data_IF_168326890865
#
_entry.id   IF_168326890865
#
_cell.length_a   1.000
_cell.length_b   1.000
_cell.length_c   1.000
_cell.angle_alpha   90.00
_cell.angle_beta   90.00
_cell.angle_gamma   90.00
#
_symmetry.space_group_name_H-M   'P 1'
#
loop_
_entity.id
_entity.type
_entity.pdbx_description
1 polymer ?
#
# COMPACT_ATOMS: atom_id res chain seq x y z
N UNK A 1 33.01 -62.71 -35.94
CA UNK A 1 32.30 -63.12 -36.95
C UNK A 1 33.12 -63.67 -38.13
N UNK A 2 33.53 -64.90 -37.95
CA UNK A 2 33.13 -66.25 -38.92
C UNK A 2 33.06 -65.78 -40.92
N UNK A 3 34.00 -66.75 -40.81
CA UNK A 3 33.60 -66.80 -42.46
C UNK A 3 34.99 -67.52 -42.85
N UNK A 4 34.93 -69.10 -42.72
CA UNK A 4 35.73 -70.42 -43.89
C UNK A 4 35.11 -69.93 -45.02
N UNK A 5 35.62 -70.71 -45.84
CA UNK A 5 35.40 -71.57 -47.27
C UNK A 5 36.40 -71.43 -48.38
N UNK A 6 37.13 -72.70 -49.43
CA UNK A 6 37.03 -73.89 -49.15
C UNK A 6 37.71 -73.80 -50.51
N UNK A 7 38.38 -75.46 -50.26
CA UNK A 7 39.02 -75.67 -51.15
C UNK A 7 37.95 -76.05 -52.60
N UNK A 8 39.40 -76.08 -53.87
CA UNK A 8 39.63 -77.13 -54.76
C UNK A 8 40.02 -76.98 -56.05
N UNK A 9 40.73 -78.10 -56.51
CA UNK A 9 41.65 -78.78 -57.83
C UNK A 9 42.51 -78.20 -58.47
N UNK A 10 44.04 -78.68 -58.88
CA UNK A 10 44.46 -79.07 -59.97
C UNK A 10 43.55 -79.87 -61.06
N UNK A 11 44.03 -79.93 -62.50
CA UNK A 11 44.98 -80.90 -62.72
C UNK A 11 46.15 -80.90 -63.79
N UNK A 12 47.27 -80.73 -63.80
CA UNK A 12 48.11 -81.00 -64.49
C UNK A 12 48.13 -81.83 -65.78
N UNK A 13 49.02 -81.78 -67.20
CA UNK A 13 48.32 -83.02 -67.91
C UNK A 13 50.31 -83.74 -67.80
N UNK A 14 50.66 -84.81 -67.99
CA UNK A 14 51.46 -85.96 -68.08
C UNK A 14 50.95 -86.99 -69.19
N UNK A 15 51.21 -87.31 -70.46
CA UNK A 15 51.03 -88.16 -71.33
C UNK A 15 52.16 -88.56 -72.08
N UNK A 16 53.26 -89.05 -72.03
CA UNK A 16 53.62 -90.46 -72.74
C UNK A 16 53.36 -90.89 -74.20
N UNK A 17 54.54 -91.60 -74.40
CA UNK A 17 54.59 -92.35 -75.94
C UNK A 17 55.69 -92.06 -77.14
N UNK A 18 56.11 -92.59 -77.43
CA UNK A 18 56.71 -93.64 -78.10
C UNK A 18 56.75 -93.79 -79.36
N UNK A 19 58.06 -93.96 -80.11
CA UNK A 19 58.32 -95.26 -81.04
C UNK A 19 59.84 -95.00 -81.50
N UNK A 20 60.41 -95.97 -81.17
CA UNK A 20 61.40 -96.58 -81.97
C UNK A 20 61.37 -97.10 -83.31
N UNK A 21 62.49 -97.21 -84.08
CA UNK A 21 62.89 -98.31 -85.27
C UNK A 21 64.40 -98.08 -85.55
N UNK A 22 65.12 -99.25 -85.17
CA UNK A 22 66.19 -100.35 -86.05
C UNK A 22 67.12 -99.05 -86.53
N UNK A 23 68.76 -99.51 -86.15
CA UNK A 23 69.02 -100.88 -86.21
C UNK A 23 69.53 -101.20 -87.73
N UNK A 24 70.92 -100.82 -88.05
CA UNK A 24 71.19 -101.93 -89.11
C UNK A 24 73.18 -101.56 -88.73
N UNK A 25 73.34 -102.79 -88.35
CA UNK A 25 75.14 -102.94 -88.73
C UNK A 25 74.95 -104.21 -89.03
N UNK A 26 76.16 -104.21 -90.41
CA UNK A 26 76.16 -104.98 -91.32
C UNK A 26 77.40 -104.90 -92.23
N UNK A 27 78.66 -105.18 -91.94
CA UNK A 27 79.41 -105.49 -93.45
C UNK A 27 79.15 -106.23 -94.45
N UNK A 28 79.32 -106.15 -95.47
CA UNK A 28 79.45 -106.77 -96.82
C UNK A 28 80.12 -106.20 -97.84
N UNK A 29 81.64 -106.64 -98.00
CA UNK A 29 82.39 -106.36 -99.34
C UNK A 29 81.40 -106.38 -100.73
N UNK A 30 81.63 -105.22 -101.47
CA UNK A 30 81.43 -105.56 -102.62
C UNK A 30 82.43 -104.65 -103.54
N UNK A 31 83.88 -104.92 -103.89
CA UNK A 31 84.23 -103.96 -104.81
C UNK A 31 83.52 -103.40 -105.79
N UNK A 32 83.20 -101.93 -105.54
CA UNK A 32 82.17 -101.19 -106.92
C UNK A 32 82.69 -99.63 -106.78
N UNK A 33 83.42 -99.62 -108.37
CA UNK A 33 83.83 -98.90 -108.66
C UNK A 33 83.69 -97.33 -107.96
N UNK A 34 84.95 -96.79 -107.80
CA UNK A 34 84.90 -95.40 -107.10
C UNK A 34 84.66 -94.11 -107.22
N UNK A 35 83.91 -94.68 -108.71
CA UNK A 35 83.33 -92.92 -109.29
C UNK A 35 82.03 -93.13 -108.87
N UNK A 36 81.28 -94.58 -108.70
CA UNK A 36 79.37 -94.40 -108.37
C UNK A 36 78.90 -94.26 -107.23
N UNK A 37 79.90 -94.64 -105.87
CA UNK A 37 79.94 -94.06 -104.29
C UNK A 37 80.44 -93.00 -104.41
N UNK A 38 81.19 -92.13 -104.59
CA UNK A 38 81.54 -90.79 -105.07
C UNK A 38 80.31 -89.59 -105.24
N UNK A 39 79.73 -90.33 -106.43
CA UNK A 39 78.74 -89.34 -107.38
C UNK A 39 77.17 -89.45 -106.21
N UNK A 40 76.96 -90.98 -105.42
CA UNK A 40 75.56 -90.61 -104.67
C UNK A 40 76.09 -89.70 -103.66
N UNK A 41 76.93 -89.90 -102.87
CA UNK A 41 77.52 -89.32 -101.20
C UNK A 41 77.53 -87.53 -101.92
N UNK A 42 77.38 -87.09 -103.07
CA UNK A 42 77.75 -85.84 -103.61
C UNK A 42 76.23 -85.62 -103.78
N UNK A 43 75.73 -86.69 -104.40
CA UNK A 43 74.14 -86.08 -104.27
C UNK A 43 73.51 -85.91 -103.19
N UNK A 44 73.43 -87.32 -101.79
CA UNK A 44 73.21 -87.43 -100.75
C UNK A 44 73.66 -85.71 -99.76
N UNK A 45 75.22 -84.91 -99.76
CA UNK A 45 75.36 -84.14 -99.32
C UNK A 45 74.32 -82.92 -100.22
N UNK A 46 74.64 -82.72 -101.48
CA UNK A 46 73.77 -81.84 -102.07
C UNK A 46 72.13 -81.47 -101.53
N UNK A 47 71.48 -82.46 -101.10
CA UNK A 47 70.14 -82.37 -100.57
C UNK A 47 69.90 -82.59 -99.20
N UNK A 48 71.80 -82.96 -98.36
CA UNK A 48 71.40 -82.78 -97.18
C UNK A 48 71.77 -80.86 -96.39
N UNK A 49 72.59 -80.57 -97.71
CA UNK A 49 72.81 -78.79 -97.80
C UNK A 49 71.55 -78.20 -97.76
N UNK A 50 70.84 -78.58 -98.72
CA UNK A 50 69.32 -78.25 -99.18
C UNK A 50 68.45 -78.08 -97.77
N UNK A 51 68.44 -79.33 -97.57
CA UNK A 51 67.57 -79.62 -95.83
C UNK A 51 67.88 -78.47 -95.09
N UNK A 52 69.63 -78.31 -95.04
CA UNK A 52 69.91 -77.55 -93.75
C UNK A 52 69.48 -75.82 -94.31
N UNK A 53 69.69 -75.74 -95.40
CA UNK A 53 69.39 -74.21 -95.99
C UNK A 53 67.95 -74.01 -95.48
N UNK A 54 67.08 -74.83 -96.10
CA UNK A 54 65.59 -74.66 -95.70
C UNK A 54 65.21 -74.61 -94.16
N UNK A 55 66.19 -75.61 -93.41
CA UNK A 55 65.91 -75.51 -91.57
C UNK A 55 66.17 -73.99 -91.34
N UNK A 56 67.96 -73.47 -92.08
CA UNK A 56 68.12 -72.51 -91.29
C UNK A 56 66.86 -71.19 -91.48
N UNK A 57 65.98 -71.54 -93.03
CA UNK A 57 65.45 -70.31 -93.06
C UNK A 57 64.16 -70.24 -92.52
N UNK A 58 63.79 -72.02 -92.26
CA UNK A 58 62.27 -71.98 -91.54
C UNK A 58 62.85 -71.50 -89.99
N UNK A 59 64.04 -71.62 -89.72
CA UNK A 59 64.63 -70.85 -87.85
C UNK A 59 65.06 -69.97 -87.84
N UNK A 60 65.17 -69.43 -88.79
CA UNK A 60 65.22 -67.75 -89.33
C UNK A 60 63.80 -66.82 -89.18
N UNK A 61 63.00 -67.87 -89.94
CA UNK A 61 61.38 -66.97 -90.12
C UNK A 61 60.88 -66.84 -88.54
N UNK A 62 61.18 -68.17 -87.88
CA UNK A 62 60.96 -68.75 -86.28
C UNK A 62 61.15 -67.51 -85.14
N UNK A 63 62.80 -67.12 -85.43
CA UNK A 63 63.43 -66.02 -84.70
C UNK A 63 62.57 -65.25 -85.04
N UNK A 64 62.51 -64.50 -86.26
CA UNK A 64 62.52 -63.14 -86.87
C UNK A 64 60.70 -62.84 -85.60
N UNK A 65 59.96 -64.15 -85.97
CA UNK A 65 58.32 -64.23 -85.33
C UNK A 65 58.42 -64.26 -83.92
N UNK A 66 59.69 -64.97 -83.33
CA UNK A 66 59.54 -64.94 -81.71
C UNK A 66 60.02 -63.52 -81.40
N UNK A 67 61.02 -62.84 -82.23
CA UNK A 67 61.93 -61.39 -81.52
C UNK A 67 60.43 -60.52 -81.75
N UNK A 68 59.42 -60.41 -82.71
CA UNK A 68 58.26 -59.46 -82.78
C UNK A 68 57.26 -59.45 -81.76
N UNK A 69 57.21 -61.22 -81.42
CA UNK A 69 56.34 -61.27 -80.21
C UNK A 69 56.94 -60.83 -78.83
N UNK A 70 58.39 -61.36 -78.66
CA UNK A 70 59.16 -60.84 -77.41
C UNK A 70 58.85 -58.82 -77.38
N UNK A 71 59.18 -58.33 -78.65
CA UNK A 71 59.01 -56.95 -78.35
C UNK A 71 57.80 -56.36 -78.35
N UNK A 72 57.09 -57.14 -78.67
CA UNK A 72 55.17 -56.96 -78.07
C UNK A 72 55.11 -57.08 -76.85
N UNK A 73 56.13 -58.07 -76.10
CA UNK A 73 55.48 -58.82 -75.09
C UNK A 73 56.31 -57.41 -74.17
N UNK A 74 57.51 -57.04 -74.37
CA UNK A 74 58.40 -55.76 -73.68
C UNK A 74 57.05 -54.61 -73.67
N UNK A 75 56.61 -54.31 -74.73
CA UNK A 75 55.62 -53.02 -75.14
C UNK A 75 54.29 -52.97 -74.30
N UNK A 76 53.66 -54.53 -73.89
CA UNK A 76 52.68 -54.77 -73.41
C UNK A 76 53.26 -54.73 -71.63
N UNK A 77 54.33 -55.19 -71.55
CA UNK A 77 54.46 -55.34 -69.77
C UNK A 77 54.85 -53.76 -69.29
N UNK A 78 55.77 -52.76 -70.33
CA UNK A 78 56.09 -51.84 -70.10
C UNK A 78 54.74 -51.14 -69.74
N UNK A 79 53.92 -50.67 -70.52
CA UNK A 79 52.78 -50.24 -70.50
C UNK A 79 51.62 -50.94 -68.81
N UNK A 80 52.16 -51.85 -68.88
CA UNK A 80 51.63 -52.21 -67.58
C UNK A 80 51.84 -51.70 -66.87
N UNK A 81 53.43 -51.67 -66.16
CA UNK A 81 54.10 -51.36 -65.31
C UNK A 81 54.26 -49.45 -65.08
N UNK A 82 53.72 -49.14 -66.31
CA UNK A 82 53.63 -47.78 -66.86
C UNK A 82 52.15 -47.45 -65.75
N UNK A 83 51.33 -48.43 -65.97
CA UNK A 83 49.72 -48.33 -65.83
C UNK A 83 49.75 -48.61 -64.01
N UNK A 84 50.42 -49.39 -63.67
CA UNK A 84 50.57 -49.92 -62.43
C UNK A 84 51.33 -48.53 -60.88
N UNK A 85 51.95 -48.31 -61.96
CA UNK A 85 53.15 -46.78 -60.81
C UNK A 85 51.67 -45.85 -61.08
N UNK A 86 51.49 -45.23 -62.51
CA UNK A 86 50.16 -44.22 -62.04
C UNK A 86 49.08 -44.86 -61.00
N UNK A 87 48.81 -45.63 -60.81
CA UNK A 87 47.69 -46.11 -59.95
C UNK A 87 48.49 -46.41 -58.32
N UNK A 88 49.61 -46.72 -58.52
CA UNK A 88 50.17 -46.32 -56.73
C UNK A 88 49.98 -44.94 -56.73
N UNK A 89 50.31 -44.11 -57.77
CA UNK A 89 50.73 -42.31 -56.87
C UNK A 89 49.55 -42.41 -57.16
N UNK A 90 48.21 -42.33 -57.65
CA UNK A 90 47.13 -41.73 -57.44
C UNK A 90 46.49 -42.47 -55.98
N UNK A 91 46.47 -44.03 -55.87
CA UNK A 91 46.50 -44.56 -54.32
C UNK A 91 46.90 -43.54 -53.62
N UNK A 92 48.82 -43.46 -53.44
CA UNK A 92 49.04 -42.48 -52.40
C UNK A 92 48.88 -40.82 -52.17
N UNK A 93 48.09 -40.17 -53.34
CA UNK A 93 47.25 -39.17 -53.30
C UNK A 93 46.18 -39.30 -52.51
N UNK A 94 45.27 -40.24 -52.95
CA UNK A 94 44.11 -40.07 -52.56
C UNK A 94 44.31 -40.40 -51.11
N UNK A 95 45.42 -41.31 -50.44
CA UNK A 95 45.87 -41.48 -49.39
C UNK A 95 45.79 -40.08 -48.73
N UNK A 96 47.04 -39.90 -48.95
CA UNK A 96 47.55 -38.32 -48.72
C UNK A 96 45.92 -37.26 -48.69
N UNK A 97 45.50 -37.35 -49.03
CA UNK A 97 43.97 -36.47 -49.36
C UNK A 97 42.68 -36.60 -48.09
N UNK A 98 42.36 -38.36 -48.02
CA UNK A 98 42.01 -38.64 -47.22
C UNK A 98 41.97 -38.11 -45.32
N UNK A 99 43.67 -38.97 -45.53
CA UNK A 99 43.98 -38.31 -44.26
C UNK A 99 44.14 -37.08 -43.68
N UNK A 100 44.56 -36.04 -44.50
CA UNK A 100 44.00 -34.09 -44.86
C UNK A 100 43.05 -33.61 -44.25
N UNK A 101 41.84 -34.44 -44.67
CA UNK A 101 40.17 -34.72 -44.59
C UNK A 101 39.98 -34.80 -43.54
N UNK A 102 40.93 -36.21 -42.95
CA UNK A 102 40.73 -36.51 -41.30
C UNK A 102 41.18 -36.08 -40.19
N UNK A 103 42.71 -35.58 -40.74
CA UNK A 103 42.79 -34.14 -39.93
C UNK A 103 42.42 -33.13 -39.89
N UNK A 104 41.39 -32.63 -40.67
CA UNK A 104 41.21 -31.21 -40.34
C UNK A 104 39.49 -31.36 -39.73
N UNK A 105 39.05 -32.48 -39.96
CA UNK A 105 37.97 -33.12 -39.12
C UNK A 105 37.90 -33.17 -37.67
N UNK A 106 39.64 -33.46 -37.09
CA UNK A 106 39.89 -33.70 -36.23
C UNK A 106 40.12 -32.66 -35.13
N UNK A 107 40.81 -31.63 -35.98
CA UNK A 107 41.07 -29.93 -35.43
C UNK A 107 39.33 -29.19 -35.31
N UNK A 108 38.73 -29.30 -35.82
CA UNK A 108 37.18 -28.95 -36.15
C UNK A 108 36.49 -29.60 -34.81
N UNK A 109 36.21 -30.83 -34.85
CA UNK A 109 36.02 -31.83 -33.51
C UNK A 109 36.07 -30.70 -32.25
N UNK A 110 38.22 -31.01 -32.45
CA UNK A 110 38.53 -30.37 -31.27
C UNK A 110 37.79 -29.11 -30.88
N UNK A 111 38.04 -27.97 -31.68
CA UNK A 111 37.66 -26.55 -31.60
C UNK A 111 36.27 -26.52 -30.81
N UNK A 112 35.18 -27.37 -31.60
CA UNK A 112 34.06 -27.73 -30.94
C UNK A 112 34.23 -28.17 -29.28
N UNK A 113 34.75 -28.90 -29.31
CA UNK A 113 34.75 -29.39 -27.79
C UNK A 113 35.49 -28.69 -26.65
N UNK A 114 36.45 -27.21 -27.31
CA UNK A 114 36.91 -26.16 -26.80
C UNK A 114 35.76 -25.47 -26.62
N UNK A 115 35.07 -24.36 -27.58
CA UNK A 115 34.21 -23.87 -27.67
C UNK A 115 32.69 -24.35 -26.47
N UNK A 116 32.29 -25.60 -26.61
CA UNK A 116 31.54 -26.22 -25.47
C UNK A 116 31.78 -26.13 -24.53
N UNK A 117 32.95 -26.18 -23.97
CA UNK A 117 33.87 -26.35 -22.52
C UNK A 117 33.93 -24.87 -22.24
N UNK A 118 33.96 -23.73 -22.73
CA UNK A 118 34.09 -21.97 -22.52
C UNK A 118 32.62 -21.82 -22.41
N UNK A 119 31.78 -22.22 -23.26
CA UNK A 119 30.04 -22.29 -23.15
C UNK A 119 29.48 -22.51 -21.75
N UNK A 120 30.47 -24.02 -21.73
CA UNK A 120 29.32 -24.43 -19.78
C UNK A 120 30.23 -24.00 -19.19
N UNK A 121 31.22 -23.27 -18.99
CA UNK A 121 31.94 -22.61 -17.93
C UNK A 121 31.46 -20.96 -17.81
N UNK A 122 30.96 -20.40 -19.03
CA UNK A 122 30.54 -19.00 -18.72
C UNK A 122 28.89 -19.48 -18.22
N UNK A 123 28.15 -20.45 -18.70
CA UNK A 123 26.89 -20.11 -18.56
C UNK A 123 26.79 -20.61 -17.10
N UNK A 124 27.77 -21.73 -16.41
CA UNK A 124 27.93 -22.00 -14.95
C UNK A 124 28.19 -20.77 -14.17
N UNK A 125 29.55 -20.07 -14.20
CA UNK A 125 29.67 -18.26 -14.23
C UNK A 125 28.60 -17.37 -13.69
N UNK A 126 27.47 -17.64 -14.94
CA UNK A 126 26.58 -16.97 -15.01
C UNK A 126 25.41 -17.07 -14.12
N UNK A 127 24.96 -18.60 -14.01
CA UNK A 127 24.25 -19.46 -13.27
C UNK A 127 24.13 -19.12 -11.62
N UNK A 128 26.01 -19.06 -11.17
CA UNK A 128 26.21 -18.64 -9.91
C UNK A 128 25.86 -17.19 -9.72
N UNK A 129 26.24 -16.25 -10.69
CA UNK A 129 25.87 -14.87 -10.12
C UNK A 129 24.37 -14.58 -9.99
N UNK A 130 23.90 -15.59 -11.05
CA UNK A 130 22.13 -15.19 -10.83
C UNK A 130 21.62 -15.28 -9.64
N UNK A 131 22.33 -16.65 -9.18
CA UNK A 131 21.77 -17.39 -7.90
C UNK A 131 22.42 -16.27 -6.48
N UNK A 132 23.36 -15.87 -6.38
CA UNK A 132 23.97 -14.82 -5.88
C UNK A 132 23.63 -13.69 -5.53
N UNK A 133 22.52 -13.17 -7.05
CA UNK A 133 22.31 -11.96 -6.69
C UNK A 133 21.04 -11.95 -6.04
N UNK A 134 19.88 -13.62 -6.28
CA UNK A 134 18.72 -13.58 -6.03
C UNK A 134 18.95 -13.85 -4.45
N UNK A 135 20.05 -14.63 -3.74
CA UNK A 135 19.95 -14.72 -2.24
C UNK A 135 20.51 -13.44 -1.87
N UNK A 136 21.04 -12.56 -2.73
CA UNK A 136 21.53 -11.24 -1.87
C UNK A 136 20.14 -10.52 -1.89
N UNK A 137 19.66 -10.82 -3.09
CA UNK A 137 17.85 -9.54 -2.86
C UNK A 137 16.61 -9.90 -1.90
N UNK A 138 16.98 -11.29 -1.66
CA UNK A 138 16.06 -12.13 -0.19
C UNK A 138 16.25 -11.90 0.49
N UNK A 139 18.12 -11.52 0.72
CA UNK A 139 18.15 -11.03 2.71
C UNK A 139 18.05 -9.35 2.60
N UNK A 140 18.12 -8.62 1.62
CA UNK A 140 17.79 -7.24 1.68
C UNK A 140 16.38 -7.14 1.89
N UNK A 141 15.75 -7.84 0.79
CA UNK A 141 14.17 -7.41 1.40
C UNK A 141 13.75 -7.86 2.91
N UNK A 142 14.52 -8.76 3.19
CA UNK A 142 14.58 -9.68 4.72
C UNK A 142 15.07 -8.71 6.11
N UNK A 143 15.99 -7.54 5.70
CA UNK A 143 16.77 -6.77 6.35
C UNK A 143 15.28 -5.90 6.28
N UNK A 144 15.00 -4.87 5.21
CA UNK A 144 13.84 -4.20 4.87
C UNK A 144 12.62 -4.49 5.45
N UNK A 145 11.90 -5.77 5.35
CA UNK A 145 10.78 -5.79 6.40
C UNK A 145 11.27 -6.05 7.88
N UNK A 146 12.15 -6.43 7.99
CA UNK A 146 12.56 -6.16 9.73
C UNK A 146 12.72 -5.24 10.13
N UNK A 147 13.48 -4.16 9.65
CA UNK A 147 13.73 -2.64 10.13
C UNK A 147 12.49 -1.80 10.00
N UNK A 148 11.49 -2.30 8.94
CA UNK A 148 10.19 -1.61 8.75
C UNK A 148 9.21 -1.96 9.88
N UNK A 149 9.17 -3.59 9.95
CA UNK A 149 8.89 -4.27 11.61
C UNK A 149 8.91 -3.28 12.95
N UNK A 150 10.50 -2.98 13.15
CA UNK A 150 10.63 -2.46 13.89
C UNK A 150 10.28 -0.95 14.43
N UNK A 151 10.17 -0.38 12.97
CA UNK A 151 10.25 1.12 13.20
C UNK A 151 8.31 0.84 13.65
N UNK A 152 7.85 0.07 12.98
CA UNK A 152 6.09 0.21 13.19
C UNK A 152 6.69 -0.43 14.77
N UNK A 153 6.91 -1.09 15.15
CA UNK A 153 6.81 -1.56 16.78
C UNK A 153 6.83 -0.38 17.96
N UNK A 154 8.10 0.51 17.33
CA UNK A 154 8.30 1.79 17.89
C UNK A 154 7.35 2.60 17.67
N UNK A 155 7.10 3.12 16.26
CA UNK A 155 5.55 3.89 16.34
C UNK A 155 4.03 3.98 17.03
N UNK A 156 4.14 2.50 17.02
CA UNK A 156 2.77 1.82 18.15
C UNK A 156 3.11 2.36 19.33
N UNK A 157 4.31 1.36 20.07
CA UNK A 157 4.70 1.67 21.71
C UNK A 157 4.64 3.29 21.82
N UNK A 158 5.28 4.03 21.12
CA UNK A 158 4.83 5.64 21.14
C UNK A 158 4.18 6.32 21.20
N UNK A 159 3.36 5.90 20.01
CA UNK A 159 1.64 6.13 20.49
C UNK A 159 1.16 5.73 21.45
N UNK A 160 1.11 4.43 22.23
CA UNK A 160 0.78 4.18 23.21
C UNK A 160 1.17 4.84 24.77
N UNK A 161 2.23 5.01 24.82
CA UNK A 161 2.51 6.03 25.70
C UNK A 161 2.15 7.77 26.09
N UNK A 162 2.06 7.91 24.46
CA UNK A 162 0.93 9.26 24.33
C UNK A 162 0.26 9.11 24.66
N UNK A 163 -0.58 7.97 24.51
CA UNK A 163 -2.34 7.54 25.02
C UNK A 163 -2.50 7.76 26.08
N UNK A 164 -1.48 6.75 27.04
CA UNK A 164 -1.39 6.66 28.07
C UNK A 164 -0.92 8.15 29.04
N UNK A 165 -0.44 9.01 28.35
CA UNK A 165 0.23 10.07 29.22
C UNK A 165 -0.85 11.00 29.08
N UNK A 166 -1.47 11.15 27.63
CA UNK A 166 -2.99 11.81 27.90
C UNK A 166 -4.07 11.73 28.60
N UNK A 167 -3.67 10.34 28.67
CA UNK A 167 -5.29 9.98 29.55
C UNK A 167 -4.44 10.33 31.24
N UNK A 168 -3.76 10.20 31.17
CA UNK A 168 -2.79 10.79 32.89
C UNK A 168 -3.22 11.94 33.15
N UNK A 169 -3.16 13.14 31.95
CA UNK A 169 -3.28 14.28 32.05
C UNK A 169 -4.68 14.78 32.32
N UNK A 170 -5.48 14.03 31.26
CA UNK A 170 -6.95 14.48 31.44
C UNK A 170 -7.58 14.25 32.73
N UNK A 171 -7.20 12.70 33.43
CA UNK A 171 -7.75 12.66 34.92
C UNK A 171 -6.69 13.88 35.63
N UNK A 172 -5.64 14.15 35.55
CA UNK A 172 -4.95 15.30 36.67
C UNK A 172 -5.98 16.96 36.24
N UNK A 173 -6.15 17.03 34.96
CA UNK A 173 -7.45 18.16 35.10
C UNK A 173 -8.53 17.75 35.06
N UNK A 174 -9.21 16.72 35.09
CA UNK A 174 -10.59 16.33 35.59
C UNK A 174 -10.59 16.19 37.09
N UNK A 175 -9.60 15.95 37.76
CA UNK A 175 -9.46 16.23 39.43
C UNK A 175 -8.97 17.68 39.73
N UNK A 176 -7.83 18.26 39.41
CA UNK A 176 -7.94 19.60 39.38
C UNK A 176 -9.17 20.32 39.32
N UNK A 177 -9.81 20.44 37.85
CA UNK A 177 -11.47 21.03 38.20
C UNK A 177 -12.44 20.58 39.19
N UNK A 178 -12.41 19.27 39.71
CA UNK A 178 -13.32 18.75 40.61
C UNK A 178 -12.96 19.67 41.82
N UNK A 179 -11.62 19.62 42.63
CA UNK A 179 -11.33 20.25 43.34
C UNK A 179 -11.27 21.76 43.16
N UNK A 180 -11.37 22.78 42.33
CA UNK A 180 -11.47 24.24 42.53
C UNK A 180 -13.46 24.02 42.22
N UNK A 181 -14.32 23.64 42.31
CA UNK A 181 -15.43 23.04 41.87
C UNK A 181 -15.51 23.55 43.22
N UNK A 182 -15.53 22.19 43.77
CA UNK A 182 -16.09 22.00 45.79
C UNK A 182 -15.53 23.15 46.58
N UNK A 183 -13.92 23.76 46.35
CA UNK A 183 -13.64 25.01 46.95
C UNK A 183 -14.42 26.38 46.94
N UNK A 184 -14.91 26.38 45.66
CA UNK A 184 -16.04 27.81 45.30
C UNK A 184 -17.41 27.42 45.70
N UNK A 185 -17.80 26.28 45.80
CA UNK A 185 -18.62 25.66 46.68
C UNK A 185 -18.63 25.96 48.09
N UNK A 186 -17.83 25.27 48.31
CA UNK A 186 -17.44 25.79 49.84
C UNK A 186 -17.63 26.73 50.27
N UNK A 187 -17.14 27.90 49.54
CA UNK A 187 -16.76 29.29 49.49
C UNK A 187 -18.40 30.13 49.61
N UNK A 188 -19.05 29.60 48.41
CA UNK A 188 -20.26 29.91 48.47
C UNK A 188 -21.59 29.60 49.77
N UNK A 189 -20.99 28.76 50.16
CA UNK A 189 -21.49 27.93 51.18
C UNK A 189 -21.42 28.58 52.87
N UNK A 190 -20.13 29.22 52.97
CA UNK A 190 -19.67 30.13 53.69
C UNK A 190 -20.26 31.42 53.57
N UNK A 191 -20.29 31.92 52.38
CA UNK A 191 -20.85 33.05 52.17
C UNK A 191 -22.23 32.87 52.40
N UNK A 192 -23.03 32.48 52.33
CA UNK A 192 -24.45 31.71 52.71
C UNK A 192 -24.68 32.38 54.20
N UNK A 193 -23.93 31.21 54.92
CA UNK A 193 -24.12 31.01 55.95
C UNK A 193 -23.61 32.62 56.77
N UNK A 194 -22.47 33.09 56.49
CA UNK A 194 -22.38 34.26 57.04
C UNK A 194 -23.60 35.23 56.95
N UNK A 195 -23.91 35.53 55.66
CA UNK A 195 -25.23 36.50 55.25
C UNK A 195 -26.22 36.03 56.45
N UNK A 196 -26.81 34.45 56.49
CA UNK A 196 -27.92 34.49 57.25
C UNK A 196 -27.66 34.67 58.27
N UNK A 197 -26.26 34.68 58.93
CA UNK A 197 -25.63 35.23 60.47
C UNK A 197 -25.87 36.73 60.42
N UNK A 198 -25.24 37.60 59.90
CA UNK A 198 -25.88 39.01 59.78
C UNK A 198 -27.10 39.41 59.84
N UNK A 199 -27.71 38.75 58.64
CA UNK A 199 -29.24 39.57 58.59
C UNK A 199 -29.86 39.04 60.07
N UNK A 200 -29.75 38.13 60.77
CA UNK A 200 -30.36 37.62 62.05
C UNK A 200 -29.89 38.61 63.54
N UNK A 201 -28.50 38.63 63.00
CA UNK A 201 -27.93 39.86 63.62
C UNK A 201 -28.32 41.49 63.97
N UNK A 202 -28.23 41.60 62.51
CA UNK A 202 -29.43 42.44 62.26
C UNK A 202 -30.84 43.00 62.56
N UNK A 203 -31.40 42.00 62.57
CA UNK A 203 -32.94 41.63 63.71
C UNK A 203 -33.12 41.46 64.66
N UNK A 204 -32.21 41.12 65.20
CA UNK A 204 -31.82 40.61 66.63
C UNK A 204 -31.91 42.22 66.99
N UNK A 205 -30.63 43.19 66.52
CA UNK A 205 -30.71 44.31 67.09
C UNK A 205 -31.76 45.36 67.00
N UNK A 206 -32.52 45.68 65.82
CA UNK A 206 -33.70 46.03 65.97
C UNK A 206 -34.06 45.59 66.60
N UNK A 207 -35.11 44.51 67.26
CA UNK A 207 -35.78 44.15 68.40
C UNK A 207 -35.80 44.41 69.20
N UNK A 208 -33.93 44.51 69.93
CA UNK A 208 -33.57 44.69 70.56
C UNK A 208 -33.86 46.35 71.31
N UNK A 209 -33.55 47.15 70.06
CA UNK A 209 -34.20 48.56 70.46
C UNK A 209 -35.60 49.16 70.69
N UNK A 210 -36.79 47.63 69.79
CA UNK A 210 -37.70 48.55 69.81
C UNK A 210 -38.05 47.53 71.51
N UNK A 211 -37.56 46.67 72.14
CA UNK A 211 -37.94 45.94 73.45
C UNK A 211 -37.30 46.92 74.50
N UNK A 212 -36.27 48.11 74.27
CA UNK A 212 -36.05 49.31 74.86
C UNK A 212 -36.99 50.54 74.57
N UNK A 213 -37.53 50.57 73.31
CA UNK A 213 -38.23 52.02 73.27
C UNK A 213 -39.42 51.54 73.73
N UNK A 214 -40.35 50.12 74.47
CA UNK A 214 -40.90 49.74 75.14
C UNK A 214 -40.99 49.62 76.60
N UNK A 215 -40.02 49.46 76.93
CA UNK A 215 -39.29 49.52 78.38
C UNK A 215 -39.03 50.76 78.98
N UNK A 216 -39.15 52.10 77.91
CA UNK A 216 -38.82 53.61 78.40
C UNK A 216 -40.07 53.80 78.58
N UNK A 217 -41.16 53.40 77.42
CA UNK A 217 -42.47 53.89 77.30
C UNK A 217 -43.22 53.47 77.94
N UNK A 218 -42.82 51.89 78.95
CA UNK A 218 -43.60 51.72 79.97
C UNK A 218 -43.01 52.04 81.46
N UNK A 219 -42.29 52.79 81.37
CA UNK A 219 -41.48 53.23 82.58
C UNK A 219 -42.10 54.88 82.18
N UNK A 220 -42.28 55.58 81.58
CA UNK A 220 -42.49 56.70 81.77
C UNK A 220 -44.13 56.57 81.75
N UNK A 221 -44.69 55.64 81.48
CA UNK A 221 -46.19 55.48 81.62
C UNK A 221 -46.87 55.50 83.23
N UNK A 222 -45.66 54.50 84.03
CA UNK A 222 -45.64 54.03 85.40
C UNK A 222 -45.51 55.96 86.36
N UNK A 223 -44.32 56.45 85.76
CA UNK A 223 -44.55 57.45 86.38
C UNK A 223 -45.54 58.27 85.81
N UNK A 224 -46.13 58.24 85.35
CA UNK A 224 -47.61 59.10 85.10
C UNK A 224 -48.70 58.72 85.97
N UNK A 225 -48.75 57.53 86.22
CA UNK A 225 -49.95 56.65 86.66
C UNK A 225 -49.56 57.03 88.47
N UNK A 226 -48.27 56.66 88.49
CA UNK A 226 -47.62 57.36 89.83
C UNK A 226 -48.31 58.69 90.50
N UNK A 227 -47.82 59.55 89.46
CA UNK A 227 -48.84 61.45 89.17
C UNK A 227 -49.77 61.35 89.00
N UNK A 228 -50.52 60.72 88.86
CA UNK A 228 -52.28 60.70 88.52
C UNK A 228 -52.76 60.14 89.85
N UNK A 229 -51.90 59.06 90.53
CA UNK A 229 -52.66 58.72 91.89
C UNK A 229 -51.85 59.50 92.97
N UNK A 230 -51.01 60.24 93.00
CA UNK A 230 -50.61 61.44 93.76
C UNK A 230 -52.05 62.41 93.67
N UNK A 231 -52.09 63.02 92.69
CA UNK A 231 -53.22 63.58 92.19
C UNK A 231 -54.33 63.57 92.89
N UNK A 232 -54.89 62.14 92.59
CA UNK A 232 -56.29 61.80 92.89
C UNK A 232 -56.07 61.88 94.32
N UNK A 233 -54.85 61.54 95.29
CA UNK A 233 -54.72 61.43 96.91
C UNK A 233 -55.15 62.58 97.10
N UNK A 234 -54.47 63.97 96.08
CA UNK A 234 -54.41 65.30 97.00
C UNK A 234 -55.73 65.42 96.78
N UNK A 235 -56.50 65.21 95.79
CA UNK A 235 -58.15 65.45 95.30
C UNK A 235 -59.03 65.18 96.03
N UNK A 236 -58.87 63.95 96.61
CA UNK A 236 -59.63 63.42 97.70
C UNK A 236 -59.12 64.07 99.48
N UNK A 237 -58.18 64.25 99.40
CA UNK A 237 -57.90 65.07 100.36
C UNK A 237 -58.59 66.28 100.36
N UNK A 238 -58.56 66.94 99.53
CA UNK A 238 -58.98 68.26 99.01
C UNK A 238 -60.61 68.26 99.59
N UNK A 239 -61.12 67.58 98.54
CA UNK A 239 -62.54 67.14 98.98
C UNK A 239 -63.01 66.26 100.65
N UNK A 240 -62.23 65.92 100.91
CA UNK A 240 -62.06 65.57 102.61
C UNK A 240 -62.30 66.63 103.39
N UNK A 241 -61.26 68.03 103.13
CA UNK A 241 -61.11 69.17 103.77
C UNK A 241 -62.76 69.75 103.43
N UNK A 242 -63.06 69.85 102.33
CA UNK A 242 -64.06 70.72 101.77
C UNK A 242 -65.32 69.54 102.69
N UNK A 243 -65.76 68.30 103.11
CA UNK A 243 -66.46 67.94 103.48
C UNK A 243 -67.00 68.29 104.73
N UNK A 244 -65.35 68.22 105.43
CA UNK A 244 -65.03 68.35 106.44
C UNK A 244 -65.48 69.90 106.81
N UNK A 245 -65.09 70.72 106.25
CA UNK A 245 -65.36 71.99 106.35
C UNK A 245 -66.63 72.58 106.14
N UNK A 246 -67.54 71.82 105.22
CA UNK A 246 -68.82 71.67 105.19
C UNK A 246 -69.65 71.18 106.43
N UNK A 247 -69.83 70.17 106.89
CA UNK A 247 -70.29 69.56 107.76
C UNK A 247 -70.00 70.34 109.10
N UNK A 248 -68.42 71.30 109.43
CA UNK A 248 -68.87 72.46 110.47
C UNK A 248 -69.55 73.32 109.99
N UNK A 249 -69.78 73.59 108.64
CA UNK A 249 -70.47 74.73 108.37
C UNK A 249 -72.23 74.20 108.67
N UNK A 250 -72.40 73.21 108.44
CA UNK A 250 -73.60 71.96 108.75
C UNK A 250 -73.81 72.30 110.24
N UNK A 251 -73.35 72.27 111.33
CA UNK A 251 -72.93 71.90 112.34
C UNK A 251 -73.49 73.25 112.93
N UNK A 252 -72.95 74.30 112.49
CA UNK A 252 -73.20 75.83 113.16
C UNK A 252 -74.21 76.13 112.53
N UNK A 253 -74.89 75.99 111.56
CA UNK A 253 -76.35 76.23 110.70
C UNK A 253 -77.48 75.42 111.05
N UNK A 254 -77.73 75.13 112.15
CA UNK A 254 -78.64 73.76 112.71
C UNK A 254 -80.16 74.91 112.09
N UNK A 255 -80.69 73.87 111.92
CA UNK A 255 -82.61 73.36 111.99
C UNK A 255 -82.93 73.82 110.48
N UNK A 256 -83.83 72.94 110.28
CA UNK A 256 -84.98 72.43 109.06
C UNK A 256 -85.11 72.55 107.69
N UNK A 257 -85.83 71.37 106.93
CA UNK A 257 -86.57 71.54 105.81
C UNK A 257 -86.20 71.88 104.54
N UNK A 258 -85.39 71.26 103.69
CA UNK A 258 -86.55 70.36 103.01
C UNK A 258 -86.74 71.19 101.09
N UNK A 259 -86.57 70.66 100.41
CA UNK A 259 -86.88 70.96 98.94
C UNK A 259 -86.44 71.62 97.84
N UNK A 260 -86.59 70.81 96.41
CA UNK A 260 -86.74 71.12 95.21
C UNK A 260 -85.32 71.53 94.56
N UNK A 261 -85.08 70.85 93.30
CA UNK A 261 -84.28 71.58 92.91
C UNK A 261 -84.74 72.93 91.91
N UNK A 262 -83.84 73.37 91.14
CA UNK A 262 -84.16 73.44 88.98
C UNK A 262 -82.36 73.33 89.05
N UNK A 263 -82.36 72.50 87.58
CA UNK A 263 -83.04 72.74 86.10
C UNK A 263 -81.45 73.91 85.93
N UNK A 264 -80.38 73.50 84.95
CA UNK A 264 -80.28 74.10 83.26
C UNK A 264 -79.21 74.03 82.96
N UNK A 265 -78.79 72.86 81.85
CA UNK A 265 -77.78 73.05 80.52
C UNK A 265 -77.20 74.34 80.19
N UNK A 266 -76.16 73.79 78.89
CA UNK A 266 -76.13 73.34 77.37
C UNK A 266 -74.95 72.75 76.59
N UNK A 267 -75.81 72.55 76.05
CA UNK A 267 -75.16 72.24 74.63
C UNK A 267 -73.46 71.25 74.36
N UNK A 268 -72.83 70.43 73.04
CA UNK A 268 -73.48 70.05 71.86
C UNK A 268 -72.39 69.21 71.33
N UNK A 269 -73.46 68.47 70.51
CA UNK A 269 -72.82 68.01 69.15
C UNK A 269 -71.92 66.35 69.35
N UNK A 270 -72.49 65.40 69.06
CA UNK A 270 -72.10 64.56 67.56
C UNK A 270 -73.05 64.60 66.53
N UNK A 271 -72.67 64.01 65.62
CA UNK A 271 -71.62 62.77 65.24
C UNK A 271 -71.46 63.11 63.58
N UNK A 272 -70.09 62.38 63.71
CA UNK A 272 -69.63 61.60 62.12
C UNK A 272 -69.49 61.69 60.83
N UNK A 273 -68.20 61.63 60.72
CA UNK A 273 -68.08 61.06 59.35
C UNK A 273 -67.57 62.42 57.92
N UNK A 274 -66.82 62.22 57.48
CA UNK A 274 -65.64 62.21 56.28
C UNK A 274 -65.17 63.57 55.99
N UNK A 275 -63.45 63.18 56.03
CA UNK A 275 -63.10 63.53 54.52
C UNK A 275 -61.44 64.19 54.96
N UNK A 276 -60.92 63.80 53.74
CA UNK A 276 -59.23 63.86 53.70
C UNK A 276 -58.15 65.02 53.82
N UNK A 277 -57.12 65.09 54.28
CA UNK A 277 -56.35 65.48 53.07
C UNK A 277 -55.37 64.87 52.43
N UNK A 278 -55.13 65.38 51.09
CA UNK A 278 -53.78 65.66 50.67
C UNK A 278 -52.19 64.59 51.05
N UNK A 279 -51.23 64.33 50.85
CA UNK A 279 -50.38 64.35 48.88
C UNK A 279 -50.11 65.65 49.44
N UNK A 280 -48.49 64.92 49.50
CA UNK A 280 -47.11 65.38 48.76
C UNK A 280 -46.34 64.28 48.26
N UNK A 281 -46.11 63.65 47.05
CA UNK A 281 -45.60 64.24 45.85
C UNK A 281 -44.31 64.06 45.86
N UNK A 282 -44.14 62.80 45.08
CA UNK A 282 -42.50 62.45 44.26
C UNK A 282 -42.40 63.70 43.42
N UNK A 283 -40.90 64.17 43.46
CA UNK A 283 -40.47 65.09 41.53
C UNK A 283 -40.63 63.59 40.46
N UNK A 284 -40.92 63.79 39.86
CA UNK A 284 -40.48 63.07 38.33
C UNK A 284 -39.35 63.79 37.61
N UNK A 285 -38.69 63.90 36.96
CA UNK A 285 -38.22 63.65 35.61
C UNK A 285 -37.15 63.74 34.88
N UNK A 286 -36.48 63.05 33.82
CA UNK A 286 -36.17 63.43 32.84
C UNK A 286 -35.91 62.35 31.56
N UNK A 287 -36.60 61.90 30.42
CA UNK A 287 -36.03 61.07 29.52
C UNK A 287 -37.33 60.45 28.32
N UNK A 288 -37.70 61.32 27.94
CA UNK A 288 -38.98 60.97 26.47
C UNK A 288 -37.84 60.27 25.77
N UNK A 289 -39.20 59.51 24.58
CA UNK A 289 -38.54 58.40 23.55
C UNK A 289 -38.91 58.71 22.05
N UNK A 290 -38.45 58.06 21.27
CA UNK A 290 -39.77 57.01 20.52
C UNK A 290 -40.17 56.01 19.73
N UNK A 291 -40.84 55.33 20.06
CA UNK A 291 -41.58 54.82 18.65
C UNK A 291 -41.06 53.90 17.80
N UNK A 292 -40.99 52.42 17.25
CA UNK A 292 -42.26 52.19 16.48
C UNK A 292 -42.48 50.72 16.08
N UNK A 293 -44.01 49.93 16.75
CA UNK A 293 -44.68 49.23 16.08
C UNK A 293 -44.93 49.13 14.24
N UNK A 294 -45.43 48.19 13.94
CA UNK A 294 -45.45 46.08 13.90
C UNK A 294 -45.42 45.71 13.39
N UNK A 295 -45.66 43.91 13.48
CA UNK A 295 -45.85 43.07 12.16
C UNK A 295 -44.35 42.98 11.54
N UNK A 296 -43.85 41.57 11.53
CA UNK A 296 -43.76 40.66 10.05
C UNK A 296 -43.58 39.54 11.08
N UNK A 297 -43.73 38.25 10.83
CA UNK A 297 -43.82 37.07 10.73
C UNK A 297 -42.67 37.09 9.49
N UNK A 298 -41.21 36.72 9.57
CA UNK A 298 -40.43 36.64 7.87
C UNK A 298 -39.96 35.75 8.34
N UNK A 299 -39.94 34.44 8.33
CA UNK A 299 -39.19 33.02 7.96
C UNK A 299 -38.26 33.45 7.48
N UNK A 300 -36.96 33.43 8.32
CA UNK A 300 -35.58 33.58 7.85
C UNK A 300 -35.82 32.11 7.58
N UNK A 301 -35.63 31.52 5.99
CA UNK A 301 -35.40 30.72 5.73
C UNK A 301 -33.38 30.99 5.76
N UNK A 302 -32.54 30.26 6.66
CA UNK A 302 -31.76 30.13 6.86
C UNK A 302 -31.38 29.15 6.18
N UNK A 303 -31.21 29.60 4.46
CA UNK A 303 -30.09 28.38 3.29
C UNK A 303 -29.07 28.02 4.33
N UNK A 304 -29.32 27.26 5.21
CA UNK A 304 -27.69 26.37 5.82
C UNK A 304 -27.64 25.88 4.48
N UNK A 305 -26.45 26.29 4.06
CA UNK A 305 -25.51 25.54 3.08
C UNK A 305 -24.89 24.56 4.36
N UNK A 306 -25.43 23.88 4.69
CA UNK A 306 -24.13 22.70 5.53
C UNK A 306 -23.44 22.43 4.28
N UNK A 307 -22.33 22.72 4.27
CA UNK A 307 -21.35 22.41 3.62
C UNK A 307 -21.49 20.55 3.57
N UNK A 308 -21.94 19.97 2.50
CA UNK A 308 -21.70 18.50 2.75
C UNK A 308 -20.74 17.76 3.13
N UNK A 309 -21.16 16.79 4.55
CA UNK A 309 -19.85 16.42 5.36
C UNK A 309 -19.01 15.32 4.76
N UNK A 310 -18.12 15.39 4.37
CA UNK A 310 -17.10 14.50 3.93
C UNK A 310 -17.71 13.26 3.57
N UNK A 311 -18.58 12.37 4.54
CA UNK A 311 -19.11 11.33 4.05
C UNK A 311 -20.43 11.55 3.19
N UNK A 312 -20.89 12.70 3.30
CA UNK A 312 -22.01 12.60 1.91
C UNK A 312 -21.56 12.85 0.43
N UNK A 313 -20.34 13.93 0.70
CA UNK A 313 -19.44 13.75 -0.71
C UNK A 313 -18.76 12.35 -1.25
N UNK A 314 -18.48 11.69 -0.32
CA UNK A 314 -18.08 10.02 -0.67
C UNK A 314 -19.20 9.14 -1.22
N UNK A 315 -20.47 9.32 -0.09
CA UNK A 315 -21.77 8.72 -0.56
C UNK A 315 -22.16 9.18 -2.46
N UNK A 316 -22.07 10.53 -2.64
CA UNK A 316 -22.82 10.96 -3.47
C UNK A 316 -21.82 10.61 -4.98
N UNK A 317 -20.57 10.33 -4.20
CA UNK A 317 -19.47 10.03 -5.25
C UNK A 317 -19.51 8.78 -6.03
N UNK A 318 -19.71 7.69 -5.08
CA UNK A 318 -19.84 6.15 -4.75
C UNK A 318 -21.33 5.94 -6.06
N UNK A 319 -22.24 6.76 -5.97
CA UNK A 319 -23.28 6.17 -6.26
C UNK A 319 -23.21 6.41 -7.93
N UNK A 320 -22.37 7.46 -8.46
CA UNK A 320 -22.16 7.72 -9.81
C UNK A 320 -20.96 6.68 -10.41
N UNK A 321 -19.82 6.18 -9.28
CA UNK A 321 -18.78 5.29 -9.49
C UNK A 321 -19.57 3.48 -9.10
N UNK A 322 -20.81 3.67 -10.11
CA UNK A 322 -21.52 1.88 -9.96
C UNK A 322 -20.19 0.93 -9.91
N UNK A 323 -19.24 0.86 -10.60
CA UNK A 323 -18.21 -0.03 -10.84
C UNK A 323 -17.01 -0.17 -9.16
N UNK A 324 -17.58 0.92 -8.52
CA UNK A 324 -16.33 0.34 -7.39
C UNK A 324 -15.09 0.67 -7.81
N UNK A 325 -14.97 1.41 -9.14
CA UNK A 325 -13.65 1.34 -9.53
C UNK A 325 -12.71 2.85 -9.04
N UNK A 326 -13.43 3.35 -7.98
CA UNK A 326 -12.79 5.18 -7.62
C UNK A 326 -12.30 5.98 -8.74
N UNK A 327 -13.06 5.72 -9.34
CA UNK A 327 -12.94 6.79 -10.96
C UNK A 327 -14.56 7.26 -11.28
N UNK A 328 -14.81 8.43 -11.33
CA UNK A 328 -15.77 8.84 -12.05
C UNK A 328 -15.64 9.37 -13.66
N UNK A 329 -16.62 9.14 -14.71
CA UNK A 329 -16.22 9.69 -16.16
C UNK A 329 -16.57 11.27 -15.82
N UNK A 330 -15.67 11.84 -16.62
CA UNK A 330 -15.28 13.53 -16.91
C UNK A 330 -16.86 14.23 -17.19
N UNK A 331 -17.53 13.34 -18.12
CA UNK A 331 -18.97 13.87 -18.33
C UNK A 331 -20.05 13.77 -17.46
N UNK A 332 -19.79 12.56 -16.44
CA UNK A 332 -20.56 12.85 -14.96
C UNK A 332 -20.40 13.49 -13.14
N UNK A 333 -19.30 14.30 -14.39
CA UNK A 333 -18.80 15.56 -13.07
C UNK A 333 -19.77 16.49 -12.75
N UNK A 334 -20.80 16.84 -13.94
CA UNK A 334 -21.52 17.58 -13.78
C UNK A 334 -22.96 17.39 -12.90
N UNK A 335 -23.26 15.98 -12.82
CA UNK A 335 -24.21 15.14 -12.43
C UNK A 335 -24.06 15.16 -10.41
N UNK A 336 -22.59 14.97 -10.69
CA UNK A 336 -22.18 14.69 -9.25
C UNK A 336 -22.27 16.55 -8.51
N UNK A 337 -21.72 17.34 -9.26
CA UNK A 337 -21.80 18.60 -8.58
C UNK A 337 -23.39 19.48 -8.42
N UNK A 338 -24.47 18.55 -9.50
CA UNK A 338 -25.94 19.00 -9.08
C UNK A 338 -26.26 18.45 -7.61
N UNK A 339 -25.99 16.41 -7.55
CA UNK A 339 -26.60 16.03 -6.50
C UNK A 339 -25.61 16.56 -5.03
N UNK A 340 -24.59 17.25 -5.29
CA UNK A 340 -24.22 18.00 -3.87
C UNK A 340 -24.90 19.43 -3.80
N UNK A 341 -25.58 19.53 -4.54
CA UNK A 341 -26.57 20.87 -4.62
C UNK A 341 -25.91 21.83 -5.20
N UNK A 342 -24.84 22.16 -5.99
CA UNK A 342 -24.09 22.99 -6.60
C UNK A 342 -24.53 23.39 -8.36
N UNK A 343 -25.82 24.10 -8.30
CA UNK A 343 -25.84 24.02 -10.25
C UNK A 343 -25.17 25.34 -10.84
N UNK A 344 -24.00 24.19 -11.17
CA UNK A 344 -22.96 25.33 -12.34
C UNK A 344 -23.41 25.48 -13.65
N UNK A 345 -23.29 25.93 -14.60
CA UNK A 345 -23.42 26.16 -16.12
C UNK A 345 -21.88 25.47 -16.49
N UNK A 346 -22.48 25.18 -18.35
CA UNK A 346 -22.00 24.54 -18.57
C UNK A 346 -20.35 24.64 -18.96
N UNK A 347 -19.75 26.04 -19.23
CA UNK A 347 -18.87 26.62 -19.31
C UNK A 347 -18.15 26.27 -17.50
N UNK A 348 -19.01 26.35 -16.89
CA UNK A 348 -18.39 25.99 -14.95
C UNK A 348 -17.66 24.77 -14.97
N UNK A 349 -18.71 23.94 -15.72
CA UNK A 349 -18.40 22.35 -15.35
C UNK A 349 -17.11 22.28 -16.31
N UNK A 350 -17.07 22.66 -17.31
CA UNK A 350 -15.88 22.59 -18.36
C UNK A 350 -14.50 22.69 -17.72
N UNK A 351 -14.70 24.08 -17.38
CA UNK A 351 -13.21 24.61 -16.34
C UNK A 351 -12.91 23.44 -15.04
N UNK A 352 -14.23 23.41 -14.28
CA UNK A 352 -13.50 21.97 -13.11
C UNK A 352 -13.21 20.41 -14.12
N UNK A 353 -13.90 20.72 -15.29
CA UNK A 353 -13.31 19.00 -16.24
C UNK A 353 -11.46 19.39 -16.06
N UNK A 354 -11.42 20.88 -16.98
CA UNK A 354 -10.01 20.94 -17.09
C UNK A 354 -8.99 20.77 -15.96
N UNK A 355 -9.51 21.45 -14.78
CA UNK A 355 -8.63 21.95 -13.63
C UNK A 355 -9.01 19.96 -12.69
N UNK A 356 -9.54 18.65 -12.92
CA UNK A 356 -9.64 17.94 -12.04
C UNK A 356 -8.63 16.63 -13.14
N UNK A 357 -9.10 16.82 -14.53
CA UNK A 357 -8.43 15.87 -15.37
C UNK A 357 -7.00 16.55 -16.47
N UNK A 358 -6.40 17.41 -15.51
CA UNK A 358 -5.32 17.73 -16.57
C UNK A 358 -4.44 17.16 -17.14
N UNK A 359 -4.77 15.49 -17.17
CA UNK A 359 -4.24 14.38 -17.51
C UNK A 359 -5.02 13.71 -19.17
N UNK A 360 -5.79 14.55 -19.35
CA UNK A 360 -7.06 14.32 -20.51
C UNK A 360 -7.24 12.78 -20.64
N UNK A 361 -7.63 11.98 -18.71
CA UNK A 361 -7.81 10.42 -18.54
C UNK A 361 -9.25 9.93 -19.29
N UNK A 362 -10.27 10.98 -19.13
CA UNK A 362 -11.66 10.91 -19.15
C UNK A 362 -12.05 10.54 -17.93
N UNK A 363 -11.12 10.67 -16.83
CA UNK A 363 -11.60 9.73 -15.69
C UNK A 363 -10.93 10.76 -14.55
N UNK A 364 -12.07 11.04 -13.55
CA UNK A 364 -11.58 11.74 -12.09
C UNK A 364 -11.60 11.12 -10.72
N UNK A 365 -10.48 10.73 -9.90
CA UNK A 365 -10.24 10.04 -9.18
C UNK A 365 -11.10 11.04 -7.84
N UNK A 366 -11.83 10.03 -6.80
CA UNK A 366 -12.15 10.68 -5.56
C UNK A 366 -10.88 11.50 -5.31
N UNK A 367 -9.90 11.23 -4.70
CA UNK A 367 -8.93 11.99 -4.15
C UNK A 367 -9.01 13.11 -5.05
N UNK A 368 -8.76 13.54 -6.55
CA UNK A 368 -8.17 14.69 -6.60
C UNK A 368 -9.52 15.47 -6.69
N UNK A 369 -10.69 14.84 -6.85
CA UNK A 369 -12.13 15.72 -6.92
C UNK A 369 -12.35 15.89 -5.47
N UNK A 370 -11.96 15.64 -4.34
CA UNK A 370 -12.21 15.93 -2.79
C UNK A 370 -11.08 16.62 -2.57
N UNK A 371 -9.91 16.99 -3.26
CA UNK A 371 -9.29 18.16 -2.73
C UNK A 371 -9.09 19.21 -3.71
N UNK A 372 -10.13 19.42 -4.82
CA UNK A 372 -10.54 20.28 -5.35
C UNK A 372 -11.80 20.53 -4.93
N UNK A 373 -12.59 19.98 -4.07
CA UNK A 373 -13.77 20.50 -3.19
C UNK A 373 -13.47 21.19 -2.34
N UNK A 374 -12.27 20.62 -1.21
CA UNK A 374 -12.21 21.65 0.07
C UNK A 374 -11.18 22.87 -0.14
N UNK A 375 -10.71 23.10 -1.18
CA UNK A 375 -9.75 24.06 -1.73
C UNK A 375 -10.17 24.89 -2.20
#
# INVERSE_FOLDING_TARGET
>A
MLGQKSAVNSPRPKLKGSRSTQSVGGASTVSMSTESGMLLRLIDAQRARKIAEEDKKRLNNRVKQLLKEEEKAKKRISETKKRAEEILSLKKRNEIRVQEKEAQRQEMEDHIVVLNKNKTKLKASHAKRKEKAQQDLVRVKKQLSQETREESMQHERALHQQRKLAQRRALETRESIRKSKSEAAAKLAKAKVKHMSNVKEDYMSRLDNELSHLRDTEQELNDMTMLEMELIQRLQEKQREQETAYTKLEQVLGIAQGGQGPGKSPKKKGPSASSSPMRLKRPNTTGTPPQTTPQQQQQQQGSGYEEPTDDEISAKFGLLDKAGTGFISTADLGKLLVSLGLNLNENQVDQARGQLDQGQTGQISFGEFFLWWKG
#
